data_IF_146859164797
#
_entry.id   IF_146859164797
#
_cell.length_a   1.000
_cell.length_b   1.000
_cell.length_c   1.000
_cell.angle_alpha   90.00
_cell.angle_beta   90.00
_cell.angle_gamma   90.00
#
_symmetry.space_group_name_H-M   'P 1'
#
loop_
_entity.id
_entity.type
_entity.pdbx_description
1 polymer ?
#
# COMPACT_ATOMS: atom_id res chain seq x y z
N UNK A 1 5.31 -95.50 -116.72
CA UNK A 1 3.96 -95.78 -115.14
C UNK A 1 5.09 -95.45 -114.38
N UNK A 2 6.18 -95.35 -114.03
CA UNK A 2 6.84 -94.74 -112.69
C UNK A 2 6.64 -93.26 -112.47
N UNK A 3 6.90 -92.16 -112.89
CA UNK A 3 6.35 -91.32 -112.54
C UNK A 3 5.16 -90.81 -111.79
N UNK A 4 3.82 -91.62 -112.42
CA UNK A 4 2.94 -91.59 -111.91
C UNK A 4 2.73 -92.21 -110.07
N UNK A 5 3.34 -92.79 -110.01
CA UNK A 5 3.51 -93.43 -108.78
C UNK A 5 4.57 -92.90 -107.73
N UNK A 6 5.01 -92.25 -108.38
CA UNK A 6 6.09 -91.37 -106.94
C UNK A 6 5.43 -89.93 -107.30
N UNK A 7 4.97 -90.09 -108.16
CA UNK A 7 3.85 -88.71 -107.93
C UNK A 7 2.49 -88.44 -106.88
N UNK A 8 1.66 -89.74 -106.82
CA UNK A 8 0.51 -90.32 -106.03
C UNK A 8 1.28 -89.94 -104.38
N UNK A 9 2.92 -91.04 -104.72
CA UNK A 9 3.89 -91.10 -102.98
C UNK A 9 4.00 -89.55 -102.99
N UNK A 10 4.58 -88.59 -103.38
CA UNK A 10 5.01 -87.09 -102.44
C UNK A 10 3.15 -86.73 -102.70
N UNK A 11 2.11 -86.63 -103.36
CA UNK A 11 1.07 -85.88 -102.84
C UNK A 11 0.16 -86.42 -101.72
N UNK A 12 0.50 -87.69 -101.39
CA UNK A 12 0.35 -88.86 -100.15
C UNK A 12 0.83 -88.09 -99.17
N UNK A 13 2.32 -87.80 -98.88
CA UNK A 13 3.25 -86.99 -98.06
C UNK A 13 3.00 -85.72 -98.03
N UNK A 14 2.93 -85.23 -98.87
CA UNK A 14 2.35 -83.77 -98.39
C UNK A 14 1.20 -83.42 -98.29
N UNK A 15 0.17 -84.33 -98.30
CA UNK A 15 -1.34 -84.32 -97.61
C UNK A 15 -0.96 -84.79 -96.22
N UNK A 16 -0.34 -85.69 -95.80
CA UNK A 16 0.22 -85.57 -94.62
C UNK A 16 0.48 -84.73 -93.93
N UNK A 17 1.87 -84.27 -94.25
CA UNK A 17 2.73 -82.38 -93.87
C UNK A 17 1.51 -81.63 -93.98
N UNK A 18 0.35 -81.90 -94.99
CA UNK A 18 -0.39 -80.70 -94.68
C UNK A 18 -1.13 -80.70 -93.52
N UNK A 19 -1.92 -81.73 -93.31
CA UNK A 19 -2.68 -82.63 -92.03
C UNK A 19 -1.85 -82.41 -90.39
N UNK A 20 -0.59 -82.99 -90.71
CA UNK A 20 -0.03 -82.23 -89.53
C UNK A 20 0.31 -80.77 -89.14
N UNK A 21 0.48 -79.83 -90.28
CA UNK A 21 0.75 -78.37 -90.21
C UNK A 21 -0.15 -77.77 -89.08
N UNK A 22 -1.66 -78.51 -90.42
CA UNK A 22 -2.77 -78.24 -89.63
C UNK A 22 -3.25 -78.22 -87.89
N UNK A 23 -3.41 -79.65 -88.20
CA UNK A 23 -3.40 -79.78 -86.25
C UNK A 23 -2.29 -79.28 -85.86
N UNK A 24 -0.87 -79.05 -85.74
CA UNK A 24 -0.36 -77.77 -84.83
C UNK A 24 -0.89 -76.43 -84.71
N UNK A 25 -1.40 -76.09 -86.51
CA UNK A 25 -2.07 -74.87 -86.30
C UNK A 25 -3.17 -74.42 -85.67
N UNK A 26 -4.04 -75.54 -85.93
CA UNK A 26 -5.23 -75.62 -84.93
C UNK A 26 -4.70 -75.80 -83.24
N UNK A 27 -4.23 -76.63 -82.88
CA UNK A 27 -3.29 -76.47 -81.53
C UNK A 27 -2.98 -74.85 -80.72
N UNK A 28 -2.07 -74.29 -82.13
CA UNK A 28 -1.55 -73.13 -81.93
C UNK A 28 -2.47 -71.82 -81.80
N UNK A 29 -4.01 -72.48 -82.47
CA UNK A 29 -5.28 -71.22 -82.24
C UNK A 29 -5.69 -71.49 -81.07
N UNK A 30 -5.85 -72.63 -80.54
CA UNK A 30 -6.54 -72.88 -79.47
C UNK A 30 -5.86 -72.40 -78.26
N UNK A 31 -4.31 -73.10 -77.90
CA UNK A 31 -3.55 -71.96 -77.07
C UNK A 31 -3.37 -70.50 -77.39
N UNK A 32 -3.35 -69.61 -78.62
CA UNK A 32 -3.41 -68.17 -78.32
C UNK A 32 -5.11 -67.71 -78.13
N UNK A 33 -6.22 -68.59 -78.18
CA UNK A 33 -7.11 -68.25 -77.65
C UNK A 33 -7.83 -68.35 -75.98
N UNK A 34 -6.32 -69.68 -75.67
CA UNK A 34 -6.76 -69.41 -74.30
C UNK A 34 -5.69 -68.68 -73.44
N UNK A 35 -4.75 -68.16 -74.17
CA UNK A 35 -3.68 -67.38 -73.25
C UNK A 35 -4.43 -65.93 -73.62
N UNK A 36 -5.27 -65.36 -74.41
CA UNK A 36 -5.87 -64.23 -74.78
C UNK A 36 -7.23 -64.01 -73.87
N UNK A 37 -7.88 -65.42 -73.45
CA UNK A 37 -8.93 -65.14 -72.27
C UNK A 37 -8.22 -64.83 -71.48
N UNK A 38 -6.89 -65.91 -71.19
CA UNK A 38 -6.40 -65.50 -69.47
C UNK A 38 -5.77 -64.34 -69.53
N UNK A 39 -5.18 -63.36 -70.52
CA UNK A 39 -4.77 -61.86 -70.84
C UNK A 39 -6.11 -60.98 -70.26
N UNK A 40 -7.29 -61.30 -70.79
CA UNK A 40 -8.52 -60.52 -70.81
C UNK A 40 -8.65 -60.38 -69.04
N UNK A 41 -8.93 -62.01 -68.86
CA UNK A 41 -9.38 -62.05 -67.25
C UNK A 41 -8.29 -61.13 -66.52
N UNK A 42 -7.13 -61.32 -66.21
CA UNK A 42 -5.96 -60.81 -65.60
C UNK A 42 -6.10 -59.24 -65.90
N UNK A 43 -6.40 -58.44 -67.15
CA UNK A 43 -6.40 -57.19 -67.40
C UNK A 43 -7.64 -56.38 -66.76
N UNK A 44 -8.91 -57.44 -66.62
CA UNK A 44 -10.67 -56.87 -65.55
C UNK A 44 -10.21 -57.18 -64.14
N UNK A 45 -9.38 -57.68 -63.55
CA UNK A 45 -8.93 -57.89 -62.17
C UNK A 45 -7.90 -56.56 -62.01
N UNK A 46 -6.81 -56.29 -62.95
CA UNK A 46 -5.95 -55.10 -63.03
C UNK A 46 -7.45 -53.92 -62.58
N UNK A 47 -8.05 -53.67 -63.86
CA UNK A 47 -8.80 -52.58 -63.93
C UNK A 47 -10.01 -52.57 -62.29
N UNK A 48 -10.25 -53.85 -62.05
CA UNK A 48 -11.08 -53.92 -60.88
C UNK A 48 -10.31 -53.47 -59.40
N UNK A 49 -9.18 -53.73 -59.34
CA UNK A 49 -8.37 -53.27 -58.32
C UNK A 49 -7.87 -51.85 -58.63
N UNK A 50 -7.32 -51.18 -59.59
CA UNK A 50 -7.67 -49.78 -59.51
C UNK A 50 -8.50 -49.11 -59.11
N UNK A 51 -10.22 -49.45 -59.84
CA UNK A 51 -11.16 -48.43 -59.38
C UNK A 51 -11.43 -48.93 -58.03
N UNK A 52 -11.01 -50.10 -57.12
CA UNK A 52 -10.98 -50.08 -55.75
C UNK A 52 -9.97 -49.62 -54.90
N UNK A 53 -8.70 -49.46 -55.68
CA UNK A 53 -7.77 -48.18 -54.90
C UNK A 53 -8.15 -46.91 -55.04
N UNK A 54 -9.06 -46.60 -56.53
CA UNK A 54 -8.96 -45.01 -56.57
C UNK A 54 -10.33 -45.05 -55.66
N UNK A 55 -11.34 -45.73 -55.22
CA UNK A 55 -12.41 -45.34 -54.42
C UNK A 55 -11.69 -45.26 -53.01
N UNK A 56 -10.75 -46.08 -52.48
CA UNK A 56 -9.96 -46.03 -51.38
C UNK A 56 -9.14 -44.43 -51.12
N UNK A 57 -8.76 -44.29 -51.79
CA UNK A 57 -8.06 -43.22 -52.39
C UNK A 57 -8.86 -41.89 -52.12
N UNK A 58 -10.07 -41.58 -52.88
CA UNK A 58 -10.75 -40.93 -52.60
C UNK A 58 -11.58 -40.59 -51.43
N UNK A 59 -11.91 -41.68 -50.42
CA UNK A 59 -12.31 -41.65 -49.09
C UNK A 59 -11.30 -41.33 -48.28
N UNK A 60 -10.23 -41.37 -48.16
CA UNK A 60 -9.31 -40.58 -47.75
C UNK A 60 -8.64 -39.33 -48.03
N UNK A 61 -8.65 -38.84 -49.62
CA UNK A 61 -8.58 -37.66 -49.44
C UNK A 61 -9.85 -36.60 -48.58
N UNK A 62 -11.06 -37.33 -48.94
CA UNK A 62 -12.01 -36.76 -48.22
C UNK A 62 -12.00 -36.40 -46.51
N UNK A 63 -11.42 -37.45 -46.18
CA UNK A 63 -10.99 -37.61 -44.44
C UNK A 63 -10.24 -36.59 -44.28
N UNK A 64 -9.03 -36.38 -44.96
CA UNK A 64 -7.88 -35.89 -45.04
C UNK A 64 -8.44 -34.44 -45.02
N UNK A 65 -9.22 -33.91 -46.07
CA UNK A 65 -10.01 -32.96 -45.97
C UNK A 65 -10.52 -31.75 -44.76
N UNK A 66 -11.53 -33.17 -44.60
CA UNK A 66 -12.79 -33.48 -43.25
C UNK A 66 -11.35 -32.99 -42.06
N UNK A 67 -10.29 -33.65 -41.92
CA UNK A 67 -9.75 -33.17 -40.72
C UNK A 67 -8.80 -32.33 -40.40
N UNK A 68 -9.06 -31.68 -42.09
CA UNK A 68 -7.68 -30.39 -41.99
C UNK A 68 -8.18 -29.48 -42.06
N UNK A 69 -9.88 -29.16 -42.11
CA UNK A 69 -10.97 -27.88 -41.57
C UNK A 69 -11.34 -28.30 -40.28
N UNK A 70 -11.22 -29.15 -39.97
CA UNK A 70 -11.40 -29.27 -38.22
C UNK A 70 -10.81 -29.06 -37.13
N UNK A 71 -9.41 -28.75 -38.14
CA UNK A 71 -8.26 -28.67 -37.28
C UNK A 71 -7.48 -26.85 -37.41
N UNK A 72 -8.26 -26.52 -38.75
CA UNK A 72 -8.40 -24.57 -39.00
C UNK A 72 -9.38 -24.33 -37.97
N UNK A 73 -10.43 -24.47 -37.67
CA UNK A 73 -11.81 -24.56 -37.13
C UNK A 73 -10.98 -24.25 -35.24
N UNK A 74 -10.57 -25.69 -34.97
CA UNK A 74 -9.61 -25.47 -33.55
C UNK A 74 -8.74 -24.47 -33.32
N UNK A 75 -7.91 -24.19 -34.20
CA UNK A 75 -6.58 -23.18 -34.51
C UNK A 75 -7.16 -21.90 -34.34
N UNK A 76 -8.21 -21.83 -34.75
CA UNK A 76 -8.89 -20.50 -34.77
C UNK A 76 -9.51 -19.85 -33.41
N UNK A 77 -9.77 -21.28 -33.33
CA UNK A 77 -10.82 -20.93 -32.06
C UNK A 77 -10.18 -20.75 -30.70
N UNK A 78 -8.96 -21.68 -30.61
CA UNK A 78 -7.79 -21.66 -29.33
C UNK A 78 -7.22 -20.25 -29.94
N UNK A 79 -6.77 -19.54 -31.08
CA UNK A 79 -6.48 -18.50 -31.42
C UNK A 79 -7.20 -17.25 -30.63
N UNK A 80 -8.18 -17.27 -30.88
CA UNK A 80 -9.82 -16.31 -30.18
C UNK A 80 -9.54 -16.44 -28.75
N UNK A 81 -9.37 -17.47 -28.20
CA UNK A 81 -9.23 -18.13 -26.51
C UNK A 81 -7.88 -17.53 -26.14
N UNK A 82 -7.03 -17.96 -26.62
CA UNK A 82 -5.25 -17.45 -25.94
C UNK A 82 -6.03 -15.62 -26.04
N UNK A 83 -6.15 -15.15 -26.99
CA UNK A 83 -6.25 -13.51 -27.32
C UNK A 83 -7.30 -13.10 -25.77
N UNK A 84 -8.44 -13.60 -25.70
CA UNK A 84 -9.32 -13.33 -24.83
C UNK A 84 -8.83 -13.46 -23.35
N UNK A 85 -8.22 -14.41 -22.91
CA UNK A 85 -7.19 -14.91 -21.76
C UNK A 85 -6.20 -13.73 -21.49
N UNK A 86 -5.21 -13.62 -22.52
CA UNK A 86 -4.42 -12.67 -22.44
C UNK A 86 -5.26 -11.05 -21.83
N UNK A 87 -6.22 -10.65 -22.63
CA UNK A 87 -7.02 -9.46 -22.18
C UNK A 87 -7.32 -9.58 -21.00
N UNK A 88 -8.21 -10.46 -20.47
CA UNK A 88 -8.91 -10.56 -19.71
C UNK A 88 -7.59 -10.70 -18.32
N UNK A 89 -6.41 -11.34 -18.46
CA UNK A 89 -4.76 -11.87 -17.35
C UNK A 89 -4.64 -9.72 -17.72
N UNK A 90 -3.83 -9.20 -18.51
CA UNK A 90 -3.82 -7.97 -18.45
C UNK A 90 -4.92 -6.94 -17.80
N UNK A 91 -5.84 -7.21 -17.86
CA UNK A 91 -7.43 -5.88 -17.42
C UNK A 91 -6.98 -6.43 -15.76
N UNK A 92 -6.93 -7.61 -15.27
CA UNK A 92 -7.01 -8.12 -14.16
C UNK A 92 -5.45 -7.73 -13.14
N UNK A 93 -4.35 -7.49 -14.12
CA UNK A 93 -3.40 -7.40 -13.18
C UNK A 93 -3.32 -5.75 -13.28
N UNK A 94 -3.52 -4.76 -14.41
CA UNK A 94 -4.13 -3.73 -14.10
C UNK A 94 -5.13 -2.92 -13.11
N UNK A 95 -6.14 -4.18 -13.03
CA UNK A 95 -7.20 -3.98 -11.48
C UNK A 95 -6.19 -3.82 -10.18
N UNK A 96 -5.09 -5.09 -10.30
CA UNK A 96 -4.33 -5.51 -8.95
C UNK A 96 -3.54 -4.20 -8.72
N UNK A 97 -2.91 -3.83 -9.79
CA UNK A 97 -1.89 -2.66 -9.88
C UNK A 97 -2.10 -1.22 -9.29
N UNK A 98 -3.64 -0.94 -9.91
CA UNK A 98 -4.37 0.24 -9.37
C UNK A 98 -4.48 0.06 -7.90
N UNK A 99 -5.04 -0.93 -7.05
CA UNK A 99 -5.61 -1.53 -5.91
C UNK A 99 -4.58 -1.56 -4.92
N UNK A 100 -2.93 -1.82 -5.66
CA UNK A 100 -1.97 -2.01 -4.78
C UNK A 100 -1.42 -0.69 -4.16
N UNK A 101 -1.57 0.41 -5.40
CA UNK A 101 -1.04 1.77 -5.29
C UNK A 101 -1.87 2.39 -4.59
N UNK A 102 -3.19 2.37 -4.55
CA UNK A 102 -4.29 2.77 -3.74
C UNK A 102 -4.39 2.85 -2.25
N UNK A 103 -4.10 1.48 -1.79
CA UNK A 103 -3.37 0.65 -1.00
C UNK A 103 -2.33 1.39 -0.08
N UNK A 104 -1.30 1.67 -0.92
CA UNK A 104 0.06 2.20 -0.52
C UNK A 104 -0.65 3.72 0.14
N UNK A 105 -1.23 4.10 -1.10
CA UNK A 105 -1.48 5.97 -0.79
C UNK A 105 -2.29 5.93 0.65
N UNK A 106 -3.39 5.19 0.78
CA UNK A 106 -4.30 5.15 2.27
C UNK A 106 -3.31 4.93 3.10
N UNK A 107 -2.62 3.63 3.47
CA UNK A 107 -0.97 3.53 4.22
C UNK A 107 -0.49 4.63 4.78
N UNK A 108 0.29 5.16 3.21
CA UNK A 108 0.91 6.88 3.79
C UNK A 108 -0.28 7.99 4.63
N UNK A 109 -1.44 8.21 3.72
CA UNK A 109 -2.41 8.52 4.80
C UNK A 109 -2.35 8.75 6.17
N UNK A 110 -2.75 7.07 6.62
CA UNK A 110 -2.58 6.71 7.85
C UNK A 110 -2.03 6.78 8.62
N UNK A 111 -0.42 6.59 8.03
CA UNK A 111 0.81 7.30 9.00
C UNK A 111 0.80 8.52 9.13
N UNK A 112 0.28 9.37 8.74
CA UNK A 112 0.40 10.84 8.66
C UNK A 112 -0.87 10.88 9.61
N UNK A 113 -2.19 10.37 9.67
CA UNK A 113 -2.79 11.39 10.43
C UNK A 113 -2.60 10.26 12.23
N UNK A 114 -1.83 9.19 11.88
CA UNK A 114 -1.42 8.73 13.29
C UNK A 114 -0.05 9.82 13.74
N UNK A 115 0.19 10.08 13.02
CA UNK A 115 1.29 11.16 13.86
C UNK A 115 0.92 12.46 14.20
N UNK A 116 -0.07 13.03 13.65
CA UNK A 116 -0.87 14.26 13.88
C UNK A 116 -2.03 13.69 15.22
N UNK A 117 -2.28 12.66 15.50
CA UNK A 117 -3.13 12.02 16.48
C UNK A 117 -2.31 11.66 17.54
N UNK A 118 -0.34 11.34 17.32
CA UNK A 118 -0.05 11.21 18.80
C UNK A 118 0.67 12.52 18.86
N UNK A 119 0.81 13.43 18.40
CA UNK A 119 1.63 14.80 18.56
C UNK A 119 -0.09 15.63 19.61
N UNK A 120 -1.19 15.34 19.12
CA UNK A 120 -2.17 16.24 20.05
C UNK A 120 -2.72 15.35 21.12
N UNK A 121 -2.47 14.07 21.06
CA UNK A 121 -2.64 12.88 22.60
C UNK A 121 -1.16 13.55 23.43
N UNK A 122 -0.19 13.43 22.62
CA UNK A 122 1.12 14.42 23.94
C UNK A 122 0.85 15.75 24.38
N UNK A 123 0.02 16.68 23.65
CA UNK A 123 -0.37 18.27 23.70
C UNK A 123 -1.32 17.99 25.10
N UNK A 124 -2.54 17.45 24.59
CA UNK A 124 -3.15 17.18 25.63
C UNK A 124 -3.25 16.44 27.00
N UNK A 125 -2.35 15.36 26.56
CA UNK A 125 -1.38 15.00 27.79
C UNK A 125 -0.76 15.73 29.38
N UNK A 126 -0.40 16.91 28.19
CA UNK A 126 0.45 18.01 29.06
C UNK A 126 -0.07 18.93 29.56
N UNK A 127 -1.09 19.08 28.98
CA UNK A 127 -2.27 20.19 29.29
C UNK A 127 -3.05 19.86 30.51
N UNK A 128 -3.68 18.21 30.46
CA UNK A 128 -4.14 17.62 31.82
C UNK A 128 -3.49 17.36 32.88
N UNK A 129 -1.72 17.14 32.68
CA UNK A 129 -0.85 17.26 33.66
C UNK A 129 -0.55 18.64 34.45
N UNK A 130 -0.80 19.71 33.48
CA UNK A 130 -0.72 21.01 34.05
C UNK A 130 -1.45 21.47 34.67
N UNK A 131 -3.02 21.03 34.39
CA UNK A 131 -4.11 21.52 35.61
C UNK A 131 -4.51 20.65 36.98
N UNK A 132 -3.83 19.58 36.64
CA UNK A 132 -4.02 18.34 37.61
C UNK A 132 -2.51 19.43 38.82
N UNK A 133 -1.45 19.60 38.45
CA UNK A 133 -0.49 20.16 39.43
C UNK A 133 -1.43 21.30 39.97
N UNK A 134 -1.70 21.88 39.59
CA UNK A 134 -2.46 23.70 39.97
C UNK A 134 -4.10 22.90 40.55
N UNK A 135 -5.09 22.25 40.00
CA UNK A 135 -6.01 21.58 40.82
C UNK A 135 -4.35 21.06 42.15
N UNK A 136 -4.15 20.41 42.37
CA UNK A 136 -3.14 20.06 43.72
C UNK A 136 -2.94 20.85 44.41
N UNK A 137 -2.29 22.28 44.11
CA UNK A 137 -1.88 22.72 44.53
C UNK A 137 -2.91 23.66 45.59
N UNK A 138 -4.00 24.43 44.57
CA UNK A 138 -5.10 25.10 44.54
C UNK A 138 -5.53 24.09 46.04
N UNK A 139 -5.93 22.58 45.75
CA UNK A 139 -6.71 22.15 47.12
C UNK A 139 -5.89 21.99 48.59
N UNK A 140 -4.50 21.80 47.89
CA UNK A 140 -3.65 21.64 49.63
C UNK A 140 -3.13 23.07 50.00
N UNK A 141 -3.33 24.55 49.28
CA UNK A 141 -3.57 25.47 49.52
C UNK A 141 -4.58 25.86 50.40
N UNK A 142 -6.06 25.62 49.95
CA UNK A 142 -7.35 26.07 50.10
C UNK A 142 -7.06 25.07 52.17
N UNK A 143 -6.72 24.08 51.67
CA UNK A 143 -7.04 22.98 52.63
C UNK A 143 -5.78 24.11 54.33
N UNK A 144 -4.68 24.27 53.64
CA UNK A 144 -4.21 25.11 54.78
C UNK A 144 -4.52 26.18 55.18
N UNK A 145 -5.26 26.87 54.19
CA UNK A 145 -6.09 28.29 54.31
C UNK A 145 -7.20 28.83 54.46
N UNK A 146 -7.67 27.06 55.00
CA UNK A 146 -9.69 27.30 54.79
C UNK A 146 -10.16 28.41 55.79
N UNK A 147 -11.30 28.70 54.52
CA UNK A 147 -10.92 30.72 54.04
C UNK A 147 -11.34 31.40 54.88
N UNK A 148 -11.85 31.24 56.23
CA UNK A 148 -12.03 32.21 57.02
C UNK A 148 -11.01 32.27 58.71
N UNK A 149 -10.63 31.36 59.19
CA UNK A 149 -10.35 31.33 60.03
C UNK A 149 -8.12 31.40 60.10
N UNK A 150 -7.60 31.20 59.19
CA UNK A 150 -6.20 32.03 58.65
C UNK A 150 -5.84 32.93 58.67
N UNK A 151 -6.68 33.72 57.74
CA UNK A 151 -6.54 35.47 57.57
C UNK A 151 -6.93 36.34 58.73
N UNK A 152 -7.83 35.69 59.18
CA UNK A 152 -8.10 36.62 60.62
C UNK A 152 -7.27 36.11 61.87
N UNK A 153 -6.87 35.07 61.64
CA UNK A 153 -5.38 34.67 62.39
C UNK A 153 -4.02 35.38 63.18
N UNK A 154 -3.84 35.83 64.46
CA UNK A 154 -2.84 36.83 64.99
C UNK A 154 -1.62 36.08 64.03
N UNK A 155 -1.17 35.04 63.60
CA UNK A 155 0.07 35.09 63.72
C UNK A 155 -0.04 35.31 61.95
N UNK A 156 -0.85 35.06 61.25
CA UNK A 156 -0.81 35.66 59.81
C UNK A 156 -0.89 37.23 59.75
N UNK A 157 -1.54 37.96 60.52
CA UNK A 157 -1.61 39.63 60.93
C UNK A 157 -0.34 39.92 61.27
N UNK A 158 0.76 39.53 62.14
CA UNK A 158 1.68 39.48 62.18
C UNK A 158 3.01 39.68 61.79
N UNK A 159 3.08 38.24 60.70
CA UNK A 159 3.66 37.67 59.25
C UNK A 159 3.41 38.35 58.08
N UNK A 160 2.33 38.40 57.78
CA UNK A 160 1.90 39.36 56.36
C UNK A 160 2.74 40.76 56.13
N UNK A 161 3.17 41.84 57.07
CA UNK A 161 3.88 42.93 57.07
C UNK A 161 5.51 42.45 56.22
N UNK A 162 6.12 41.21 56.94
CA UNK A 162 7.52 41.04 56.53
C UNK A 162 7.08 40.35 55.42
N UNK A 163 6.21 39.57 54.99
CA UNK A 163 5.86 39.00 53.85
C UNK A 163 5.69 39.85 52.28
N UNK A 164 4.89 40.99 52.57
CA UNK A 164 4.90 42.29 51.62
C UNK A 164 6.33 43.03 51.70
N UNK A 165 6.90 43.11 52.67
CA UNK A 165 8.00 44.17 52.54
C UNK A 165 9.21 42.98 52.23
N UNK A 166 8.96 41.16 51.97
CA UNK A 166 10.01 40.70 50.99
C UNK A 166 9.51 40.56 50.06
N UNK A 167 8.54 40.66 49.15
CA UNK A 167 8.03 40.97 47.73
C UNK A 167 8.54 42.03 47.42
N UNK A 168 8.33 43.06 47.72
CA UNK A 168 8.61 44.41 47.41
C UNK A 168 10.06 44.98 47.23
N UNK A 169 11.13 43.80 48.35
CA UNK A 169 12.42 44.47 48.05
C UNK A 169 13.24 43.37 46.74
N UNK A 170 12.20 42.70 46.16
CA UNK A 170 12.52 41.43 45.45
C UNK A 170 12.32 41.69 43.56
N UNK A 171 13.13 42.01 43.20
CA UNK A 171 12.94 42.05 40.94
C UNK A 171 11.81 40.80 40.80
N UNK A 172 11.69 40.21 41.75
CA UNK A 172 10.42 39.04 41.18
C UNK A 172 9.30 39.62 41.43
N UNK A 173 9.12 40.80 41.95
CA UNK A 173 7.96 41.36 42.20
C UNK A 173 7.58 42.45 41.12
N UNK A 174 6.64 43.12 40.62
CA UNK A 174 6.98 44.61 40.05
C UNK A 174 5.71 44.88 40.06
N UNK A 175 5.29 45.90 40.76
CA UNK A 175 3.55 46.06 41.31
C UNK A 175 3.41 46.87 40.32
N UNK A 176 4.21 48.16 39.32
CA UNK A 176 3.63 49.02 38.42
C UNK A 176 3.10 47.64 37.14
N UNK A 177 3.97 46.86 36.75
CA UNK A 177 3.94 45.91 35.62
C UNK A 177 2.38 44.86 36.39
N UNK A 178 2.60 44.57 37.63
CA UNK A 178 1.44 44.06 37.97
C UNK A 178 0.13 44.36 37.91
N UNK A 179 -0.21 46.12 38.11
CA UNK A 179 -1.09 46.46 37.93
C UNK A 179 -1.25 46.95 36.36
N UNK A 180 -0.76 47.14 35.51
CA UNK A 180 -0.80 47.48 34.10
C UNK A 180 -1.60 46.09 33.57
N UNK A 181 -0.78 45.00 34.25
CA UNK A 181 -0.94 43.91 33.11
C UNK A 181 -2.43 43.24 34.22
N UNK A 182 -2.90 43.77 35.54
CA UNK A 182 -4.05 43.12 36.06
C UNK A 182 -5.10 44.41 36.07
N UNK A 183 -5.82 44.98 35.46
CA UNK A 183 -6.11 46.32 35.66
C UNK A 183 -7.94 46.28 36.59
N UNK A 184 -8.29 45.34 36.94
CA UNK A 184 -9.18 44.05 37.91
C UNK A 184 -8.84 44.96 39.29
N UNK A 185 -7.34 44.45 39.53
CA UNK A 185 -6.48 44.94 41.00
C UNK A 185 -6.43 46.27 40.95
N UNK A 186 -5.99 46.98 39.65
CA UNK A 186 -5.80 48.47 39.93
C UNK A 186 -7.03 49.16 40.62
N UNK A 187 -8.08 48.64 40.08
CA UNK A 187 -9.89 48.81 40.25
C UNK A 187 -9.93 48.88 41.69
N UNK A 188 -9.91 47.68 42.19
CA UNK A 188 -10.00 46.93 43.35
C UNK A 188 -9.41 48.40 44.46
N UNK A 189 -8.41 48.93 44.31
CA UNK A 189 -7.82 50.05 45.30
C UNK A 189 -6.74 48.90 46.33
N UNK A 190 -7.03 47.70 46.18
CA UNK A 190 -6.03 46.67 47.04
C UNK A 190 -4.61 46.96 46.70
N UNK A 191 -3.75 46.96 47.46
CA UNK A 191 -2.04 47.33 47.66
C UNK A 191 -1.76 45.82 46.26
N UNK A 192 -0.85 46.17 45.45
CA UNK A 192 -0.67 44.98 44.73
C UNK A 192 0.27 43.62 44.98
N UNK A 193 1.01 44.02 46.09
CA UNK A 193 1.79 43.01 46.75
C UNK A 193 0.78 42.75 47.90
N UNK A 194 0.12 42.96 48.64
CA UNK A 194 -1.21 42.28 49.48
C UNK A 194 -2.12 41.76 48.28
N UNK A 195 -2.44 42.41 47.31
CA UNK A 195 -3.28 41.50 46.42
C UNK A 195 -2.76 39.95 46.40
N UNK A 196 -1.74 40.25 45.49
CA UNK A 196 -0.98 39.22 44.99
C UNK A 196 -0.67 37.73 45.90
N UNK A 197 -0.46 38.30 47.63
CA UNK A 197 -0.10 36.95 48.59
C UNK A 197 -1.60 36.65 48.97
N UNK A 198 -2.51 37.30 48.64
CA UNK A 198 -3.85 37.06 49.44
C UNK A 198 -4.97 36.47 48.28
N UNK A 199 -4.60 36.97 46.94
CA UNK A 199 -5.19 36.26 45.73
C UNK A 199 -4.87 36.20 44.67
N UNK A 200 -3.94 36.75 44.09
CA UNK A 200 -3.23 37.00 42.81
C UNK A 200 -2.37 35.43 42.46
N UNK A 201 -1.80 34.07 43.69
CA UNK A 201 -1.30 33.40 43.53
C UNK A 201 -2.29 32.53 43.39
N UNK A 202 -3.26 32.55 43.62
CA UNK A 202 -4.43 31.66 43.82
C UNK A 202 -4.87 31.57 41.82
N UNK A 203 -5.28 32.66 42.08
CA UNK A 203 -5.75 33.40 40.50
C UNK A 203 -5.02 32.63 39.73
N UNK A 204 -3.42 32.30 39.45
CA UNK A 204 -2.78 32.03 38.69
C UNK A 204 -1.86 33.16 38.12
N UNK A 205 -2.05 34.07 38.60
CA UNK A 205 -1.67 35.56 38.51
C UNK A 205 0.01 35.24 38.57
N UNK A 206 0.79 35.86 37.53
CA UNK A 206 2.38 36.13 37.67
C UNK A 206 3.01 37.87 38.45
N UNK A 207 3.49 37.97 39.36
CA UNK A 207 4.06 38.56 39.82
C UNK A 207 4.65 39.93 39.80
N UNK A 208 5.27 39.20 38.48
CA UNK A 208 6.29 40.29 36.91
C UNK A 208 6.70 39.28 36.25
N UNK A 209 7.29 39.78 35.30
CA UNK A 209 7.86 39.46 33.47
C UNK A 209 9.10 38.83 34.12
N UNK A 210 9.50 38.28 35.03
CA UNK A 210 10.75 37.58 35.43
C UNK A 210 10.18 36.06 36.19
N UNK A 211 9.01 35.87 36.94
CA UNK A 211 8.47 34.85 37.47
C UNK A 211 6.90 34.63 36.77
N UNK A 212 6.71 33.14 36.64
CA UNK A 212 5.68 32.69 36.01
C UNK A 212 4.91 31.48 37.45
N UNK A 213 4.18 32.23 37.92
CA UNK A 213 3.68 31.55 39.04
C UNK A 213 3.33 29.90 38.28
N UNK A 214 2.34 29.93 37.14
CA UNK A 214 1.98 28.83 36.76
C UNK A 214 3.15 27.80 36.34
N UNK A 215 4.33 28.15 35.65
CA UNK A 215 5.61 27.44 35.53
C UNK A 215 6.02 26.82 36.76
N UNK A 216 6.05 28.20 37.90
CA UNK A 216 7.22 27.32 38.95
C UNK A 216 5.88 26.23 39.47
N UNK A 217 4.63 26.34 39.93
CA UNK A 217 3.83 25.23 40.36
C UNK A 217 3.99 23.90 39.76
N UNK A 218 3.75 24.35 38.32
CA UNK A 218 3.91 22.68 37.49
C UNK A 218 4.83 22.58 37.43
N UNK A 219 6.33 23.29 37.26
CA UNK A 219 7.45 22.13 37.34
C UNK A 219 7.79 21.71 38.78
N UNK A 220 7.70 22.57 39.46
CA UNK A 220 7.87 21.88 40.67
C UNK A 220 6.59 21.42 41.80
N UNK A 221 6.52 20.50 41.63
CA UNK A 221 5.57 19.57 41.98
C UNK A 221 5.46 19.31 43.90
N UNK A 222 6.64 19.40 44.10
CA UNK A 222 6.71 19.47 45.85
C UNK A 222 6.37 20.82 46.30
N UNK A 223 6.55 21.86 45.43
CA UNK A 223 6.09 22.97 46.20
C UNK A 223 4.90 23.12 45.99
N UNK A 224 4.08 22.80 44.89
CA UNK A 224 2.86 22.25 44.51
C UNK A 224 1.61 21.51 45.53
N UNK A 225 2.47 20.49 46.00
CA UNK A 225 1.86 19.24 46.92
C UNK A 225 2.41 19.79 48.31
N UNK A 226 3.01 21.16 48.54
CA UNK A 226 3.20 21.66 49.76
C UNK A 226 2.32 22.72 50.04
N UNK A 227 1.74 23.29 49.35
CA UNK A 227 0.77 24.40 49.22
C UNK A 227 1.65 25.79 49.54
N UNK A 228 2.74 26.04 49.60
CA UNK A 228 3.29 27.22 50.00
C UNK A 228 3.05 28.10 48.94
N UNK A 229 3.40 29.23 49.48
CA UNK A 229 3.24 30.24 48.28
C UNK A 229 4.23 30.37 47.57
N UNK A 230 4.39 30.45 45.66
CA UNK A 230 4.95 29.98 44.64
C UNK A 230 6.10 31.23 45.13
N UNK A 231 6.45 32.35 45.06
CA UNK A 231 7.08 33.48 45.16
C UNK A 231 8.16 33.54 46.35
N UNK A 232 7.36 33.19 47.72
CA UNK A 232 7.92 33.05 48.83
C UNK A 232 8.52 32.45 49.07
N UNK A 233 8.08 30.77 48.74
CA UNK A 233 8.84 29.72 48.47
C UNK A 233 10.56 29.84 47.50
N UNK A 234 9.95 30.37 46.39
CA UNK A 234 11.40 30.62 45.34
C UNK A 234 11.97 31.58 46.20
N UNK A 235 11.44 32.80 47.18
CA UNK A 235 12.60 33.83 47.41
C UNK A 235 13.31 32.91 49.31
N UNK A 236 13.04 32.15 49.72
CA UNK A 236 12.90 31.45 51.49
C UNK A 236 14.32 30.42 50.78
N UNK A 237 13.72 29.82 49.79
CA UNK A 237 14.19 28.05 49.33
C UNK A 237 15.01 28.47 47.75
N UNK A 238 13.96 28.52 46.97
CA UNK A 238 14.16 28.18 45.79
C UNK A 238 15.67 29.09 44.91
N UNK A 239 15.90 30.00 45.58
CA UNK A 239 17.48 30.75 45.04
C UNK A 239 18.55 29.82 45.48
N UNK A 240 18.91 29.57 46.88
CA UNK A 240 19.34 28.59 46.83
C UNK A 240 19.25 27.05 46.50
N UNK A 241 18.79 26.73 46.26
CA UNK A 241 18.02 25.52 45.51
C UNK A 241 18.46 25.80 43.89
N UNK A 242 19.12 26.70 43.30
CA UNK A 242 19.20 27.24 41.75
C UNK A 242 17.45 27.09 41.38
N UNK A 243 16.29 26.80 41.31
CA UNK A 243 15.42 26.82 40.56
C UNK A 243 14.76 28.10 40.10
N UNK A 244 14.78 27.35 38.80
CA UNK A 244 13.73 28.25 37.44
C UNK A 244 12.44 29.09 37.43
N UNK A 245 12.29 30.35 37.73
CA UNK A 245 11.13 31.02 37.56
C UNK A 245 10.26 31.08 36.45
N UNK A 246 10.76 30.77 34.94
CA UNK A 246 10.36 30.60 34.10
C UNK A 246 10.89 29.87 33.14
N UNK A 247 9.39 29.59 32.44
CA UNK A 247 9.81 28.35 31.07
C UNK A 247 11.16 28.68 30.35
N UNK A 248 12.04 27.74 29.91
CA UNK A 248 13.01 28.22 29.04
C UNK A 248 12.88 29.21 27.44
N UNK A 249 13.35 30.40 27.90
CA UNK A 249 12.72 31.32 26.54
C UNK A 249 13.48 30.17 25.21
N UNK A 250 13.01 29.96 24.43
CA UNK A 250 13.49 29.52 23.19
C UNK A 250 13.60 30.41 22.59
N UNK A 251 14.94 31.27 22.36
CA UNK A 251 15.53 32.01 21.65
C UNK A 251 15.10 31.44 20.29
N UNK A 252 14.27 31.33 19.34
CA UNK A 252 14.44 31.38 18.01
C UNK A 252 15.46 31.92 17.30
N UNK A 253 16.48 31.26 16.77
CA UNK A 253 17.80 32.26 16.57
C UNK A 253 16.45 33.47 15.16
N UNK A 254 17.16 34.69 15.41
CA UNK A 254 16.05 35.85 14.20
C UNK A 254 16.49 34.94 12.94
N UNK A 255 15.52 35.21 12.04
CA UNK A 255 15.68 34.75 10.76
C UNK A 255 16.57 35.50 10.64
N UNK A 256 18.03 35.18 9.22
CA UNK A 256 18.77 35.67 8.93
C UNK A 256 18.24 36.64 8.07
N UNK A 257 18.59 37.56 8.08
CA UNK A 257 17.55 38.64 6.85
C UNK A 257 18.46 37.70 5.45
N UNK A 258 17.99 38.18 4.27
CA UNK A 258 18.69 37.84 2.85
C UNK A 258 19.68 38.63 2.84
N UNK A 259 21.06 37.95 2.90
CA UNK A 259 22.14 39.07 2.24
C UNK A 259 21.54 39.37 0.88
N UNK A 260 21.48 40.91 0.97
CA UNK A 260 21.64 41.64 -0.27
C UNK A 260 23.26 41.65 -0.61
N UNK A 261 23.50 41.32 -1.78
CA UNK A 261 24.75 41.08 -1.57
C UNK A 261 25.27 39.72 -3.09
N UNK A 262 24.48 39.70 -4.20
CA UNK A 262 25.18 38.98 -5.21
C UNK A 262 25.76 39.93 -6.00
N UNK A 263 26.81 40.39 -5.67
CA UNK A 263 27.93 41.79 -6.73
C UNK A 263 28.06 40.62 -7.96
N UNK A 264 27.89 41.05 -8.48
CA UNK A 264 28.49 41.13 -10.03
C UNK A 264 29.78 40.25 -10.78
#
# INVERSE_FOLDING_TARGET
>A
MEKRSTEQKENGLLLEQLHSVQERLEKCSTEHRQVQRMNEEKQLRIIQHKVKLEKENAVLLQQLHDTQEAYETLYTERKSLSNQLLTACTKSKQKLEKSTHDQLRLHQQLEKRQKELNILRADTQRHISHLESLVQWLRVHAQRHAAVAYRDSRSYKKELPKQLAMLEATPFFDADWYLAQYPDVAKSGIKPAEHFIKFGAIDGRHPSSQFSTDFYLTHYKDVAASGQHPLLHYLRHGIAEQRKTQPPQHHLPAPKKPTEGADA
#
